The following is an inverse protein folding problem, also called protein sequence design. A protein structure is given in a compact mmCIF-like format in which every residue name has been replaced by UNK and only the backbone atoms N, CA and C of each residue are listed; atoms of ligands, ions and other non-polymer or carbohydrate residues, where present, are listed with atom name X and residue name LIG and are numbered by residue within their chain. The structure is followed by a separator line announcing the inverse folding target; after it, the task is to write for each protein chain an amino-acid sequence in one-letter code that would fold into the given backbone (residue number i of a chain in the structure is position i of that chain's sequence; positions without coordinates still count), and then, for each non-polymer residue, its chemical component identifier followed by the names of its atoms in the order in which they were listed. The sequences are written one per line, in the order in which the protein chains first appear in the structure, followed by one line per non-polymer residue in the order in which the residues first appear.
data_IF_758330480926
#
_entry.id   IF_758330480926
#
_cell.length_a   1.000
_cell.length_b   1.000
_cell.length_c   1.000
_cell.angle_alpha   90.00
_cell.angle_beta   90.00
_cell.angle_gamma   90.00
#
_symmetry.space_group_name_H-M   'P 1'
#
loop_
_entity.id
_entity.type
_entity.pdbx_description
1 polymer ?
#
# COMPACT_ATOMS: atom_id res chain seq x y z
N UNK A 1 49.47 23.73 19.61
CA UNK A 1 49.38 22.46 19.60
C UNK A 1 47.78 22.09 19.54
N UNK A 2 47.58 21.33 18.93
CA UNK A 2 46.31 20.66 18.55
C UNK A 2 45.55 20.04 19.19
N UNK A 3 44.41 20.38 20.12
CA UNK A 3 43.50 19.85 20.44
C UNK A 3 43.49 18.58 20.58
N UNK A 4 43.27 17.52 21.42
CA UNK A 4 42.74 16.13 21.02
C UNK A 4 41.28 15.93 19.78
N UNK A 5 40.15 16.66 20.48
CA UNK A 5 39.21 16.93 19.54
C UNK A 5 39.37 17.68 18.00
N UNK A 6 39.97 18.77 18.32
CA UNK A 6 40.57 19.01 16.56
C UNK A 6 41.25 18.14 15.58
N UNK A 7 42.27 16.60 16.12
CA UNK A 7 43.04 15.84 15.65
C UNK A 7 41.92 14.84 15.05
N UNK A 8 40.78 14.61 16.01
CA UNK A 8 39.61 13.77 15.82
C UNK A 8 39.13 14.18 14.38
N UNK A 9 38.78 15.16 14.64
CA UNK A 9 37.44 15.65 13.45
C UNK A 9 38.63 15.85 12.16
N UNK A 10 39.35 16.10 12.24
CA UNK A 10 40.91 16.20 10.89
C UNK A 10 40.87 14.76 10.31
N UNK A 11 41.10 13.74 11.29
CA UNK A 11 40.27 12.07 10.44
C UNK A 11 39.62 11.36 10.42
N UNK A 12 38.20 11.78 11.20
CA UNK A 12 37.04 11.66 10.36
C UNK A 12 36.58 12.41 9.22
N UNK A 13 36.65 13.70 9.13
CA UNK A 13 36.60 14.82 8.34
C UNK A 13 36.27 14.03 6.82
N UNK A 14 37.36 13.38 6.46
CA UNK A 14 37.85 12.77 4.83
C UNK A 14 37.14 11.31 4.75
N UNK A 15 36.36 10.22 5.97
CA UNK A 15 36.08 9.43 5.52
C UNK A 15 34.46 9.73 5.54
N UNK A 16 33.94 10.89 6.19
CA UNK A 16 32.63 11.28 5.96
C UNK A 16 32.38 12.04 4.65
N UNK A 17 33.48 12.85 4.23
CA UNK A 17 33.21 13.05 3.36
C UNK A 17 33.50 12.38 1.41
N UNK A 18 34.00 11.08 2.41
CA UNK A 18 34.15 9.97 1.05
C UNK A 18 32.84 9.27 1.21
N UNK A 19 31.98 8.97 2.35
CA UNK A 19 30.92 8.51 2.35
C UNK A 19 30.15 9.02 1.53
N UNK A 20 29.48 10.36 1.89
CA UNK A 20 28.99 11.27 1.11
C UNK A 20 28.99 11.31 -0.03
N UNK A 21 29.92 11.46 -0.94
CA UNK A 21 30.76 11.46 -1.81
C UNK A 21 30.39 9.94 -2.88
N UNK A 22 30.04 9.23 -2.19
CA UNK A 22 30.11 7.75 -2.76
C UNK A 22 28.73 7.68 -2.65
N UNK A 23 28.14 8.36 -1.50
CA UNK A 23 26.46 8.38 -2.02
C UNK A 23 25.28 9.12 -2.90
N UNK A 24 26.36 10.14 -3.12
CA UNK A 24 25.68 11.00 -4.10
C UNK A 24 26.07 10.72 -5.69
N UNK A 25 26.78 9.15 -5.75
CA UNK A 25 27.47 9.33 -7.35
C UNK A 25 26.37 7.77 -7.24
N UNK A 26 27.03 7.02 -6.07
CA UNK A 26 26.07 5.19 -6.03
C UNK A 26 24.69 5.97 -6.06
N UNK A 27 23.89 6.60 -5.55
CA UNK A 27 22.49 6.59 -5.37
C UNK A 27 21.76 6.85 -6.90
N UNK A 28 22.46 7.78 -7.35
CA UNK A 28 22.26 8.68 -8.55
C UNK A 28 22.05 7.25 -9.75
N UNK A 29 23.38 6.76 -10.09
CA UNK A 29 23.78 5.82 -10.99
C UNK A 29 22.57 4.59 -10.92
N UNK A 30 22.54 4.19 -8.97
CA UNK A 30 21.75 2.83 -9.24
C UNK A 30 19.94 3.40 -9.72
N UNK A 31 19.45 4.39 -9.43
CA UNK A 31 18.49 4.85 -9.71
C UNK A 31 18.17 5.22 -11.25
N UNK A 32 19.18 5.85 -11.98
CA UNK A 32 19.30 5.70 -13.43
C UNK A 32 19.31 4.41 -13.83
N UNK A 33 20.13 3.32 -13.77
CA UNK A 33 19.93 2.19 -13.74
C UNK A 33 18.56 0.95 -13.90
N UNK A 34 17.50 1.85 -12.69
CA UNK A 34 16.62 1.06 -12.78
C UNK A 34 15.76 1.92 -13.83
N UNK A 35 16.54 3.08 -14.16
CA UNK A 35 15.63 3.65 -14.93
C UNK A 35 15.67 3.48 -16.63
N UNK A 36 16.93 3.06 -16.86
CA UNK A 36 17.43 2.14 -18.02
C UNK A 36 16.84 0.65 -18.38
N UNK A 37 17.29 0.25 -17.10
CA UNK A 37 16.68 -1.26 -17.46
C UNK A 37 15.56 -1.51 -15.96
N UNK A 38 14.24 -0.93 -16.44
CA UNK A 38 12.82 -1.68 -15.44
C UNK A 38 12.89 -3.23 -15.50
N UNK A 39 12.83 -3.52 -14.17
CA UNK A 39 12.45 -5.12 -13.75
C UNK A 39 11.01 -5.37 -14.61
N UNK A 40 11.05 -6.92 -14.98
CA UNK A 40 9.60 -7.51 -15.52
C UNK A 40 8.66 -6.94 -14.61
N UNK A 41 7.48 -6.49 -14.93
CA UNK A 41 5.82 -6.62 -13.76
C UNK A 41 5.79 -7.28 -13.53
N UNK A 42 5.56 -7.65 -12.02
CA UNK A 42 4.89 -8.86 -11.55
C UNK A 42 3.32 -9.13 -12.30
N UNK A 43 3.74 -10.55 -12.69
CA UNK A 43 2.30 -11.12 -13.31
C UNK A 43 1.18 -10.85 -12.33
N UNK A 44 -0.22 -10.91 -12.86
CA UNK A 44 -1.55 -11.22 -12.21
C UNK A 44 -2.18 -12.36 -12.64
N UNK A 45 -1.56 -12.15 -13.50
CA UNK A 45 -1.79 -13.78 -14.14
C UNK A 45 -2.19 -14.92 -12.76
N UNK A 46 -3.42 -15.50 -12.50
CA UNK A 46 -3.86 -16.40 -11.62
C UNK A 46 -3.63 -16.10 -10.29
N UNK A 47 -3.39 -14.81 -9.92
CA UNK A 47 -3.12 -14.12 -8.72
C UNK A 47 -4.72 -13.71 -8.17
N UNK A 48 -4.71 -14.25 -6.78
CA UNK A 48 -5.82 -13.78 -5.53
C UNK A 48 -5.70 -12.56 -4.83
N UNK A 49 -6.25 -11.45 -5.20
CA UNK A 49 -5.87 -10.23 -4.84
C UNK A 49 -7.03 -9.44 -3.96
N UNK A 50 -6.49 -9.71 -3.02
CA UNK A 50 -7.78 -9.11 -1.53
C UNK A 50 -7.62 -7.32 -1.46
N UNK A 51 -8.36 -6.89 -1.19
CA UNK A 51 -8.54 -5.03 -1.58
C UNK A 51 -9.75 -4.92 -0.45
N UNK A 52 -9.05 -4.39 0.84
CA UNK A 52 -9.81 -4.19 1.95
C UNK A 52 -10.81 -2.35 1.52
N UNK A 53 -11.78 -2.10 1.95
CA UNK A 53 -12.43 -0.76 1.19
C UNK A 53 -12.30 -0.58 -0.08
N UNK A 54 -13.20 -1.83 -1.14
CA UNK A 54 -13.09 -2.06 -2.14
C UNK A 54 -14.36 -1.73 -2.45
N UNK A 55 -15.70 -1.12 -1.93
CA UNK A 55 -16.46 -1.48 -2.66
C UNK A 55 -16.87 0.02 -3.04
N UNK A 56 -16.23 0.78 -2.84
CA UNK A 56 -15.95 2.68 -3.52
C UNK A 56 -14.92 3.12 -3.50
N UNK A 57 -15.03 4.36 -3.93
CA UNK A 57 -13.93 5.27 -4.12
C UNK A 57 -12.61 4.60 -5.02
N UNK A 58 -11.43 5.17 -3.92
CA UNK A 58 -9.97 4.98 -4.24
C UNK A 58 -10.35 2.92 -4.62
N UNK A 59 -10.24 2.69 -3.58
CA UNK A 59 -10.68 0.85 -3.38
C UNK A 59 -11.22 0.29 -4.46
N UNK A 60 -12.52 0.82 -4.79
CA UNK A 60 -13.60 0.05 -6.53
C UNK A 60 -12.27 0.96 -7.41
N UNK A 61 -11.56 1.73 -7.43
CA UNK A 61 -10.75 2.15 -8.34
C UNK A 61 -9.37 1.23 -8.74
N UNK A 62 -9.04 0.63 -7.95
CA UNK A 62 -8.28 -0.29 -7.34
C UNK A 62 -8.50 -1.63 -8.35
N UNK A 63 -9.72 -2.29 -7.92
CA UNK A 63 -10.44 -3.40 -8.23
C UNK A 63 -10.64 -2.87 -9.85
N UNK A 64 -11.11 -1.87 -10.12
CA UNK A 64 -11.38 -1.63 -11.65
C UNK A 64 -9.91 -1.81 -12.61
N UNK A 65 -8.71 -1.01 -12.00
CA UNK A 65 -7.68 -0.89 -12.47
C UNK A 65 -7.17 -2.51 -12.78
N UNK A 66 -7.34 -3.44 -11.78
CA UNK A 66 -6.57 -4.51 -12.02
C UNK A 66 -7.05 -5.44 -12.94
N UNK A 67 -9.05 -5.59 -12.88
CA UNK A 67 -9.23 -5.89 -14.24
C UNK A 67 -8.77 -5.33 -15.69
N UNK A 68 -8.54 -3.66 -15.47
CA UNK A 68 -7.92 -3.63 -16.68
C UNK A 68 -7.02 -4.33 -17.29
N UNK A 69 -5.87 -4.19 -16.61
CA UNK A 69 -4.54 -4.99 -16.86
C UNK A 69 -4.31 -6.57 -16.77
N UNK A 70 -5.42 -7.05 -16.10
CA UNK A 70 -5.46 -8.74 -16.15
C UNK A 70 -7.09 -9.71 -15.71
N UNK A 71 -7.39 -10.20 -16.69
CA UNK A 71 -8.94 -10.41 -16.53
C UNK A 71 -8.68 -12.53 -15.65
N UNK A 72 -7.52 -12.45 -15.55
CA UNK A 72 -7.72 -14.30 -15.54
C UNK A 72 -7.02 -14.22 -14.10
N UNK A 73 -7.44 -13.51 -12.98
CA UNK A 73 -7.17 -13.19 -11.56
C UNK A 73 -8.87 -13.46 -10.58
N UNK A 74 -8.22 -13.02 -9.47
CA UNK A 74 -9.60 -13.57 -8.46
C UNK A 74 -8.99 -12.26 -7.59
N UNK A 75 -10.45 -11.64 -7.80
CA UNK A 75 -10.66 -10.11 -6.95
C UNK A 75 -11.45 -10.73 -5.39
N UNK A 76 -11.11 -10.22 -4.27
CA UNK A 76 -11.79 -10.21 -3.29
C UNK A 76 -12.04 -9.13 -2.45
N UNK A 77 -12.82 -8.57 -1.84
CA UNK A 77 -13.79 -7.18 -1.84
C UNK A 77 -13.67 -7.04 -0.01
N UNK A 78 -13.14 -7.15 0.93
CA UNK A 78 -13.41 -6.51 2.13
C UNK A 78 -14.14 -5.25 2.60
N UNK A 79 -15.32 -4.78 3.19
CA UNK A 79 -15.79 -3.69 2.63
C UNK A 79 -16.81 -3.70 4.27
N UNK A 80 -17.45 -2.54 4.97
CA UNK A 80 -18.41 -2.31 5.43
C UNK A 80 -19.89 -2.58 5.28
N UNK A 81 -19.82 -2.45 3.98
CA UNK A 81 -20.68 -1.68 2.87
C UNK A 81 -20.82 -3.35 1.89
N UNK A 82 -21.48 -4.15 2.54
CA UNK A 82 -21.43 -4.89 1.85
C UNK A 82 -22.35 -4.86 0.40
N UNK A 83 -23.70 -4.23 0.41
CA UNK A 83 -24.01 -3.57 -1.02
C UNK A 83 -23.00 -2.83 -1.67
N UNK A 84 -22.89 -2.01 -1.88
CA UNK A 84 -22.18 -1.60 -3.09
C UNK A 84 -20.97 -2.16 -3.37
N UNK A 85 -20.50 -2.82 -2.49
CA UNK A 85 -19.50 -4.04 -2.51
C UNK A 85 -19.50 -4.81 -3.92
N UNK A 86 -21.23 -5.59 -3.54
CA UNK A 86 -21.99 -6.25 -4.71
C UNK A 86 -21.74 -5.70 -5.72
N UNK A 87 -22.36 -4.56 -6.10
CA UNK A 87 -22.33 -3.71 -7.00
C UNK A 87 -21.28 -3.76 -7.84
N UNK A 88 -19.97 -3.26 -7.46
CA UNK A 88 -18.73 -3.37 -7.53
C UNK A 88 -18.05 -4.93 -8.16
N UNK A 89 -18.71 -6.08 -7.95
CA UNK A 89 -18.61 -7.01 -8.16
C UNK A 89 -19.00 -7.56 -9.33
N UNK A 90 -20.10 -6.96 -9.24
CA UNK A 90 -21.27 -7.16 -10.71
C UNK A 90 -20.98 -6.47 -11.43
N UNK A 91 -19.81 -5.74 -11.55
CA UNK A 91 -19.45 -4.69 -12.54
C UNK A 91 -18.00 -4.93 -13.21
N UNK A 92 -17.18 -5.61 -11.77
CA UNK A 92 -15.77 -6.38 -12.45
C UNK A 92 -16.16 -7.52 -13.03
N UNK A 93 -17.30 -8.61 -12.76
CA UNK A 93 -18.06 -9.14 -13.75
C UNK A 93 -18.32 -8.94 -14.96
N UNK A 94 -18.66 -8.26 -15.13
CA UNK A 94 -19.19 -7.71 -16.56
C UNK A 94 -18.09 -7.15 -16.84
N UNK A 95 -16.86 -6.52 -17.04
CA UNK A 95 -15.25 -5.99 -17.00
C UNK A 95 -14.82 -7.59 -17.75
N UNK A 96 -15.03 -8.52 -17.59
CA UNK A 96 -14.53 -9.89 -17.86
C UNK A 96 -13.92 -10.70 -16.73
N UNK A 97 -13.72 -10.07 -15.56
CA UNK A 97 -13.06 -11.13 -14.19
C UNK A 97 -14.39 -11.77 -13.80
N UNK A 98 -13.84 -13.21 -13.84
CA UNK A 98 -14.62 -14.70 -13.60
C UNK A 98 -14.90 -14.41 -11.88
N UNK A 99 -14.05 -14.48 -11.54
CA UNK A 99 -13.39 -15.01 -9.70
C UNK A 99 -13.63 -13.48 -9.11
N UNK A 100 -15.09 -13.07 -8.42
CA UNK A 100 -14.51 -11.65 -8.15
C UNK A 100 -15.63 -11.94 -6.37
N UNK A 101 -15.35 -11.89 -5.17
CA UNK A 101 -16.10 -11.87 -3.99
C UNK A 101 -16.36 -10.86 -2.82
N UNK A 102 -17.50 -10.62 -2.30
CA UNK A 102 -17.26 -9.57 -1.57
C UNK A 102 -17.50 -10.43 -0.63
N UNK A 103 -16.79 -9.53 0.81
CA UNK A 103 -17.29 -10.13 2.43
C UNK A 103 -17.29 -8.83 3.29
N UNK A 104 -18.67 -9.62 3.80
CA UNK A 104 -18.62 -7.52 5.07
C UNK A 104 -17.75 -7.90 5.94
N UNK A 105 -16.48 -7.23 6.38
CA UNK A 105 -15.58 -7.29 7.33
C UNK A 105 -15.34 -6.19 8.21
N UNK A 106 -15.76 -5.84 9.09
CA UNK A 106 -14.73 -4.43 9.80
C UNK A 106 -12.95 -4.79 10.23
N UNK A 107 -12.34 -4.29 9.27
CA UNK A 107 -11.01 -4.16 9.54
C UNK A 107 -10.19 -3.72 11.16
N UNK A 108 -11.15 -2.52 11.78
CA UNK A 108 -11.05 -2.43 13.46
C UNK A 108 -10.95 -3.91 13.96
N UNK A 109 -11.90 -4.65 13.56
CA UNK A 109 -11.96 -6.04 14.18
C UNK A 109 -11.30 -6.93 13.91
N UNK A 110 -10.26 -7.13 14.98
CA UNK A 110 -9.15 -8.33 15.00
C UNK A 110 -9.76 -9.82 14.85
N UNK A 111 -10.37 -10.03 15.24
CA UNK A 111 -11.51 -11.11 14.93
C UNK A 111 -12.06 -11.59 14.08
N UNK A 112 -13.10 -11.01 13.30
CA UNK A 112 -13.18 -10.75 12.42
C UNK A 112 -12.50 -10.76 11.18
N UNK A 113 -11.61 -10.23 10.96
CA UNK A 113 -10.43 -10.21 9.86
C UNK A 113 -9.32 -11.48 10.11
N UNK A 114 -9.51 -12.25 11.53
CA UNK A 114 -8.58 -13.40 11.77
C UNK A 114 -9.68 -14.62 10.77
N UNK A 115 -11.37 -14.55 11.18
CA UNK A 115 -12.15 -15.30 10.58
C UNK A 115 -12.19 -15.42 9.19
N UNK A 116 -12.49 -14.48 8.40
CA UNK A 116 -12.50 -13.79 7.09
C UNK A 116 -11.28 -14.58 6.16
N UNK A 117 -10.29 -14.03 7.13
CA UNK A 117 -8.61 -14.54 6.26
C UNK A 117 -8.92 -15.98 6.37
N UNK A 118 -9.35 -17.09 7.57
CA UNK A 118 -9.38 -18.08 7.44
C UNK A 118 -10.29 -18.60 6.48
N UNK A 119 -11.56 -17.98 6.22
CA UNK A 119 -12.42 -18.65 5.56
C UNK A 119 -11.92 -18.48 4.23
N UNK A 120 -11.25 -17.23 3.39
CA UNK A 120 -10.53 -17.00 2.06
C UNK A 120 -9.92 -17.65 2.06
N UNK A 121 -8.95 -18.22 3.10
CA UNK A 121 -8.16 -19.36 2.26
C UNK A 121 -8.42 -20.92 2.25
N UNK A 122 -9.43 -21.06 3.03
CA UNK A 122 -10.52 -22.19 2.97
C UNK A 122 -10.92 -22.71 1.95
N UNK A 123 -11.66 -21.14 1.52
CA UNK A 123 -12.72 -21.80 0.25
C UNK A 123 -12.18 -20.94 -1.02
N UNK A 124 -11.52 -19.96 -1.52
CA UNK A 124 -10.65 -19.43 -2.22
C UNK A 124 -9.03 -19.92 -2.61
N UNK A 125 -8.12 -20.02 -1.13
CA UNK A 125 -6.92 -20.12 -1.51
C UNK A 125 -6.11 -18.70 -1.14
N UNK A 126 -5.21 -19.06 -1.33
CA UNK A 126 -3.95 -18.05 -0.48
C UNK A 126 -3.94 -16.40 -1.81
N UNK A 127 -4.24 -15.57 -0.37
CA UNK A 127 -3.79 -14.09 -1.38
C UNK A 127 -2.45 -13.81 -1.13
N UNK A 128 -1.88 -13.62 -2.64
CA UNK A 128 -0.72 -13.18 -3.19
C UNK A 128 -0.80 -11.58 -2.86
N UNK A 129 -1.40 -11.11 -2.89
CA UNK A 129 -1.29 -9.28 -3.11
C UNK A 129 -2.95 -9.21 -2.17
N UNK A 130 -2.53 -7.87 -1.23
CA UNK A 130 -3.47 -7.61 -0.03
C UNK A 130 -2.98 -5.98 -0.62
N UNK A 131 -4.45 -5.15 -0.96
CA UNK A 131 -4.44 -3.62 -0.84
C UNK A 131 -5.22 -3.46 0.46
N UNK A 132 -4.19 -2.53 1.92
CA UNK A 132 -4.59 -2.49 2.73
C UNK A 132 -5.05 -0.97 2.72
N UNK A 133 -6.24 -0.58 1.77
CA UNK A 133 -7.30 0.34 1.51
C UNK A 133 -8.08 0.76 2.61
N UNK A 134 -8.79 0.51 3.33
CA UNK A 134 -9.61 0.45 3.88
C UNK A 134 -9.44 1.87 5.58
N UNK A 135 -9.66 2.68 4.78
CA UNK A 135 -9.52 4.25 5.42
C UNK A 135 -10.71 4.97 5.81
N UNK A 136 -11.30 5.47 7.08
CA UNK A 136 -11.89 6.72 7.15
C UNK A 136 -11.92 8.01 7.43
N UNK A 137 -11.80 9.26 6.26
CA UNK A 137 -10.97 10.23 6.93
C UNK A 137 -11.57 11.06 8.11
N UNK A 138 -10.84 11.22 9.16
CA UNK A 138 -11.39 11.85 10.22
C UNK A 138 -12.53 13.71 9.58
N UNK A 139 -12.64 14.43 10.30
CA UNK A 139 -12.94 15.73 9.82
C UNK A 139 -12.33 16.12 10.01
N UNK A 140 -11.59 16.75 8.34
CA UNK A 140 -11.36 17.51 7.83
C UNK A 140 -10.47 19.07 9.11
N UNK A 141 -9.93 18.74 9.78
CA UNK A 141 -9.17 19.26 10.90
C UNK A 141 -8.12 20.07 10.22
N UNK A 142 -8.63 21.86 10.15
CA UNK A 142 -7.29 22.54 9.54
C UNK A 142 -6.40 22.43 10.01
N UNK A 143 -5.51 22.18 9.79
CA UNK A 143 -3.87 21.47 10.97
C UNK A 143 -3.71 22.58 11.00
N UNK A 144 -4.01 24.17 10.52
CA UNK A 144 -3.06 25.33 10.60
C UNK A 144 -4.29 26.11 11.62
N UNK A 145 -5.15 25.80 12.29
CA UNK A 145 -5.87 26.57 13.13
C UNK A 145 -5.40 25.79 14.54
N UNK A 146 -4.41 26.74 14.99
CA UNK A 146 -4.32 26.23 16.53
C UNK A 146 -5.45 26.30 17.53
N UNK A 147 -5.48 25.30 18.54
CA UNK A 147 -6.89 25.16 19.12
C UNK A 147 -6.43 26.20 20.50
N UNK A 148 -7.20 26.88 20.33
CA UNK A 148 -6.92 27.91 21.69
C UNK A 148 -7.21 27.62 22.65
N UNK A 149 -7.69 26.27 22.86
CA UNK A 149 -7.64 25.59 24.57
C UNK A 149 -6.61 24.34 24.87
N UNK A 150 -5.11 24.57 24.18
CA UNK A 150 -4.47 24.06 23.72
C UNK A 150 -3.04 24.77 24.55
N UNK A 151 -3.11 26.02 24.59
CA UNK A 151 -2.42 27.01 24.59
C UNK A 151 -2.65 27.35 26.22
N UNK A 152 -3.50 27.67 27.25
CA UNK A 152 -3.63 27.50 28.57
C UNK A 152 -3.18 26.02 29.19
N UNK A 153 -2.09 26.01 29.40
CA UNK A 153 -1.63 25.48 30.65
C UNK A 153 0.14 26.29 30.88
#
# INVERSE_FOLDING_TARGET
MISPGTLLVLILFPFECLYLTLYAIVFPLVYLWRLLFPGKPLSLEGKVILVTGGANGIGRAICEKLVEIEKNLTIIIWDLDQNTGLETIKALRSAGVQNAFVFKVDVSDREQVAAAAQQIRDEIGEVSLLFNNAGIAGPAIEAWKEDPSVTEK
#
